data_IF_517359750841
#
_entry.id   IF_517359750841
#
_cell.length_a   1.000
_cell.length_b   1.000
_cell.length_c   1.000
_cell.angle_alpha   90.00
_cell.angle_beta   90.00
_cell.angle_gamma   90.00
#
_symmetry.space_group_name_H-M   'P 1'
#
loop_
_entity.id
_entity.type
_entity.pdbx_description
1 polymer ?
#
# COMPACT_ATOMS: atom_id res chain seq x y z
N UNK A 1 1.87 0.22 -27.23
CA UNK A 1 1.76 -0.49 -26.38
C UNK A 1 1.66 -0.51 -24.69
N UNK A 2 1.52 -1.50 -24.41
CA UNK A 2 1.38 -1.95 -22.58
C UNK A 2 2.85 -1.50 -21.88
N UNK A 3 3.57 -1.94 -22.03
CA UNK A 3 5.34 -2.09 -21.50
C UNK A 3 5.90 -0.17 -21.49
N UNK A 4 5.16 0.89 -22.57
CA UNK A 4 5.60 2.22 -22.10
C UNK A 4 4.62 2.72 -20.24
N UNK A 5 3.53 2.39 -20.38
CA UNK A 5 2.49 3.08 -19.19
C UNK A 5 3.19 2.54 -18.10
N UNK A 6 3.24 0.96 -18.04
CA UNK A 6 4.14 -0.26 -17.23
C UNK A 6 5.54 0.62 -16.53
N UNK A 7 6.08 1.07 -17.45
CA UNK A 7 7.22 0.90 -16.96
C UNK A 7 7.41 2.88 -16.21
N UNK A 8 6.67 4.29 -17.52
CA UNK A 8 6.29 5.01 -16.79
C UNK A 8 5.63 4.96 -15.47
N UNK A 9 4.70 3.79 -14.71
CA UNK A 9 4.62 3.63 -13.49
C UNK A 9 5.62 3.28 -12.49
N UNK A 10 6.36 2.31 -13.02
CA UNK A 10 7.59 1.78 -12.39
C UNK A 10 8.37 2.67 -12.11
N UNK A 11 8.68 4.28 -12.95
CA UNK A 11 9.48 5.30 -12.55
C UNK A 11 8.84 5.88 -11.85
N UNK A 12 8.09 6.24 -11.74
CA UNK A 12 6.94 7.36 -11.27
C UNK A 12 6.92 6.71 -9.20
N UNK A 13 6.75 5.48 -9.40
CA UNK A 13 7.09 5.12 -8.23
C UNK A 13 8.24 5.27 -7.18
N UNK A 14 9.33 4.82 -8.14
CA UNK A 14 10.41 5.29 -7.62
C UNK A 14 10.91 6.94 -6.99
N UNK A 15 10.50 7.52 -8.31
CA UNK A 15 10.34 8.96 -8.29
C UNK A 15 9.53 9.62 -7.35
N UNK A 16 8.56 9.35 -7.06
CA UNK A 16 7.67 9.90 -5.85
C UNK A 16 8.33 9.46 -4.60
N UNK A 17 8.41 8.51 -4.17
CA UNK A 17 9.47 7.87 -2.97
C UNK A 17 10.91 8.75 -2.98
N UNK A 18 12.22 9.05 -4.30
CA UNK A 18 12.89 9.35 -4.04
C UNK A 18 12.67 11.35 -3.48
N UNK A 19 11.60 11.76 -4.64
CA UNK A 19 11.49 13.40 -4.35
C UNK A 19 10.95 13.53 -2.85
N UNK A 20 10.68 12.51 -1.76
CA UNK A 20 9.41 12.73 -0.19
C UNK A 20 10.95 12.70 0.31
N UNK A 21 12.10 11.36 -0.07
CA UNK A 21 12.92 11.04 0.54
C UNK A 21 14.02 12.48 1.47
N UNK A 22 13.96 13.42 0.28
CA UNK A 22 15.01 14.41 -0.09
C UNK A 22 14.32 15.43 1.50
N UNK A 23 13.46 15.60 1.20
CA UNK A 23 12.94 16.75 2.64
C UNK A 23 12.70 15.73 3.69
N UNK A 24 12.45 14.82 3.97
CA UNK A 24 11.98 13.28 4.57
C UNK A 24 13.59 13.44 5.64
N UNK A 25 15.11 13.19 4.49
CA UNK A 25 16.16 12.55 5.45
C UNK A 25 16.72 14.31 5.88
N UNK A 26 16.41 15.51 5.53
CA UNK A 26 16.88 16.79 5.87
C UNK A 26 16.37 17.00 6.83
N UNK A 27 14.64 16.72 7.54
CA UNK A 27 14.04 17.12 8.78
C UNK A 27 14.25 15.91 9.27
N UNK A 28 15.14 14.52 9.12
CA UNK A 28 15.24 13.43 9.95
C UNK A 28 13.89 12.96 10.47
N UNK A 29 12.73 12.51 9.48
CA UNK A 29 11.56 12.11 9.89
C UNK A 29 11.18 11.12 8.91
N UNK A 30 10.30 10.42 9.61
CA UNK A 30 9.60 9.37 8.90
C UNK A 30 8.02 9.28 8.88
N UNK A 31 7.53 10.59 9.07
CA UNK A 31 6.38 10.75 9.21
C UNK A 31 5.51 10.70 7.73
N UNK A 32 5.88 11.01 6.99
CA UNK A 32 4.97 10.74 5.68
C UNK A 32 5.29 9.77 4.92
N UNK A 33 6.23 8.50 5.62
CA UNK A 33 6.61 7.09 4.50
C UNK A 33 5.32 6.51 4.46
N UNK A 34 4.63 6.21 5.24
CA UNK A 34 3.65 5.31 4.73
C UNK A 34 2.61 6.09 3.94
N UNK A 35 2.27 7.45 4.36
CA UNK A 35 1.31 8.08 3.65
C UNK A 35 2.16 8.11 1.88
N UNK A 36 3.42 8.18 1.66
CA UNK A 36 3.92 8.52 0.34
C UNK A 36 3.63 6.99 -0.06
N UNK A 37 3.95 6.38 0.16
CA UNK A 37 3.56 4.77 -0.52
C UNK A 37 1.85 4.71 -0.38
N UNK A 38 1.23 4.95 0.09
CA UNK A 38 -0.24 4.95 -0.36
C UNK A 38 -0.40 5.56 -1.39
N UNK A 39 0.36 6.98 -1.60
CA UNK A 39 -0.39 7.71 -2.31
C UNK A 39 0.58 7.72 -3.67
N UNK A 40 1.60 7.03 -3.89
CA UNK A 40 2.05 6.45 -4.60
C UNK A 40 1.30 5.09 -5.88
N UNK A 41 0.77 4.33 -4.56
CA UNK A 41 -0.25 3.30 -5.50
C UNK A 41 -1.60 4.06 -5.88
N UNK A 42 -1.71 5.52 -5.37
CA UNK A 42 -3.31 5.70 -6.25
C UNK A 42 -2.80 6.43 -7.60
N UNK A 43 -1.13 6.88 -7.22
CA UNK A 43 -1.05 7.88 -8.40
C UNK A 43 -0.68 6.37 -9.67
N UNK A 44 0.06 5.85 -9.38
CA UNK A 44 0.56 4.43 -10.11
C UNK A 44 -1.02 4.00 -11.16
N UNK A 45 -1.96 3.76 -10.28
CA UNK A 45 -2.93 3.00 -10.47
C UNK A 45 -3.84 4.54 -11.13
N UNK A 46 -3.51 5.43 -11.22
CA UNK A 46 -4.24 6.77 -11.86
C UNK A 46 -3.90 6.69 -13.12
N UNK A 47 -2.73 6.88 -13.39
CA UNK A 47 -1.67 7.01 -14.49
C UNK A 47 -2.13 5.68 -15.65
N UNK A 48 -2.18 5.30 -14.93
CA UNK A 48 -2.00 3.34 -15.56
C UNK A 48 -3.68 3.62 -16.32
N UNK A 49 -4.05 3.63 -15.56
CA UNK A 49 -6.01 4.30 -16.53
C UNK A 49 -5.81 5.08 -17.04
N UNK A 50 -5.35 6.29 -16.82
CA UNK A 50 -5.97 7.50 -17.49
C UNK A 50 -5.15 7.04 -18.91
N UNK A 51 -4.00 6.73 -18.99
CA UNK A 51 -2.88 6.60 -20.19
C UNK A 51 -3.59 4.94 -21.34
N UNK A 52 -4.08 3.93 -20.87
CA UNK A 52 -4.80 3.58 -21.25
C UNK A 52 -5.75 3.61 -22.28
N UNK A 53 -5.96 3.77 -23.49
CA UNK A 53 -6.67 3.66 -24.71
C UNK A 53 -7.89 3.13 -24.31
N UNK A 54 -7.33 1.70 -24.29
CA UNK A 54 -8.64 0.72 -24.34
C UNK A 54 -8.37 0.23 -22.81
N UNK A 55 -9.48 0.60 -22.24
CA UNK A 55 -10.34 -0.06 -20.79
C UNK A 55 -11.36 -0.63 -21.20
N UNK A 56 -11.30 -2.03 -20.27
CA UNK A 56 -12.36 -2.47 -19.89
C UNK A 56 -12.68 -2.96 -18.62
N UNK A 57 -13.72 -3.56 -18.20
CA UNK A 57 -14.40 -3.64 -16.59
C UNK A 57 -13.13 -4.16 -16.15
N UNK A 58 -12.13 -4.75 -16.35
CA UNK A 58 -11.20 -5.52 -15.61
C UNK A 58 -10.54 -4.89 -14.75
N UNK A 59 -9.73 -3.45 -15.92
CA UNK A 59 -8.80 -2.95 -15.28
C UNK A 59 -9.92 -1.67 -14.68
N UNK A 60 -10.92 -1.40 -14.50
CA UNK A 60 -11.66 -0.55 -13.72
C UNK A 60 -12.05 -1.11 -12.56
N UNK A 61 -12.57 -2.23 -11.98
CA UNK A 61 -12.14 -3.22 -10.84
C UNK A 61 -10.93 -3.21 -10.40
N UNK A 62 -9.77 -3.92 -11.12
CA UNK A 62 -8.42 -3.73 -10.48
C UNK A 62 -8.06 -2.40 -10.04
N UNK A 63 -8.33 -1.27 -10.37
CA UNK A 63 -8.05 0.37 -10.22
C UNK A 63 -8.70 0.35 -9.20
N UNK A 64 -9.91 0.01 -9.01
CA UNK A 64 -10.75 0.42 -7.76
C UNK A 64 -10.41 -0.05 -6.41
N UNK A 65 -9.96 -1.50 -6.60
CA UNK A 65 -9.73 -2.26 -5.48
C UNK A 65 -8.47 -2.04 -4.85
N UNK A 66 -7.36 -1.65 -5.84
CA UNK A 66 -6.33 -0.70 -5.21
C UNK A 66 -6.29 0.67 -4.26
N UNK A 67 -7.16 1.26 -5.37
CA UNK A 67 -7.81 2.44 -4.57
C UNK A 67 -8.39 2.94 -3.58
N UNK A 68 -9.17 1.48 -3.09
CA UNK A 68 -10.02 1.10 -2.07
C UNK A 68 -8.75 1.29 -1.17
N UNK A 69 -8.19 0.02 -1.28
CA UNK A 69 -6.79 -0.90 -0.22
C UNK A 69 -6.24 0.88 -0.07
N UNK A 70 -5.27 1.19 -1.34
CA UNK A 70 -4.70 2.41 -0.85
C UNK A 70 -4.84 3.36 -0.01
N UNK A 71 -6.29 3.73 -0.78
CA UNK A 71 -6.61 4.95 0.45
C UNK A 71 -6.92 4.58 2.25
N UNK A 72 -7.51 3.72 2.21
CA UNK A 72 -8.13 3.14 3.03
C UNK A 72 -6.75 2.73 4.51
N UNK A 73 -5.62 2.44 3.72
CA UNK A 73 -4.57 2.06 4.52
C UNK A 73 -3.72 3.08 4.53
N UNK A 74 -3.63 4.12 3.98
CA UNK A 74 -2.63 5.49 3.89
C UNK A 74 -3.42 5.81 5.05
N UNK A 75 -5.09 6.19 5.25
CA UNK A 75 -5.52 7.13 5.95
C UNK A 75 -5.26 6.23 7.32
N UNK A 76 -5.05 5.11 7.52
CA UNK A 76 -5.11 4.27 9.05
C UNK A 76 -3.85 4.40 9.75
N UNK A 77 -2.81 4.48 8.48
CA UNK A 77 -1.29 4.50 8.84
C UNK A 77 -0.97 6.09 9.31
N UNK A 78 -1.69 6.80 8.47
CA UNK A 78 -0.75 8.28 8.92
C UNK A 78 -1.74 8.73 10.20
N UNK A 79 -3.07 7.98 10.75
CA UNK A 79 -3.62 8.39 11.94
C UNK A 79 -2.85 7.59 12.68
N UNK A 80 -2.31 6.56 12.34
CA UNK A 80 -1.62 6.19 13.61
C UNK A 80 -0.31 7.08 13.90
N UNK A 81 0.39 7.50 12.82
CA UNK A 81 1.47 7.89 12.78
C UNK A 81 1.49 9.52 13.83
N UNK A 82 0.52 9.67 13.70
CA UNK A 82 -0.30 11.29 13.92
C UNK A 82 -1.23 10.97 15.39
N UNK A 83 -1.26 10.25 16.08
CA UNK A 83 -1.04 9.38 17.12
C UNK A 83 -0.21 9.11 17.85
N UNK A 84 0.62 8.58 17.71
CA UNK A 84 1.93 7.86 18.14
C UNK A 84 3.05 8.93 18.20
N UNK A 85 2.94 9.31 17.10
CA UNK A 85 4.04 11.18 16.99
C UNK A 85 5.15 10.17 16.05
N UNK A 86 5.77 9.18 16.64
CA UNK A 86 7.16 8.60 15.72
C UNK A 86 6.87 7.00 15.39
N UNK A 87 7.39 6.74 14.08
CA UNK A 87 7.66 5.13 14.37
C UNK A 87 9.04 4.59 14.99
N UNK A 88 9.35 4.40 16.09
CA UNK A 88 10.37 3.86 16.82
C UNK A 88 11.84 2.73 15.70
N UNK A 89 10.79 2.37 14.71
CA UNK A 89 11.68 1.24 13.44
C UNK A 89 12.79 1.99 12.62
N UNK A 90 12.37 3.37 12.17
CA UNK A 90 13.25 4.53 11.82
C UNK A 90 14.27 5.56 12.55
N UNK A 91 14.20 5.07 14.00
CA UNK A 91 15.19 5.70 14.93
C UNK A 91 16.43 5.25 14.18
N UNK A 92 16.77 4.69 14.36
CA UNK A 92 18.22 4.52 13.64
C UNK A 92 18.18 4.74 12.25
N UNK A 93 17.50 4.19 11.07
CA UNK A 93 17.56 4.09 9.64
C UNK A 93 17.81 5.36 9.35
N UNK A 94 17.09 6.52 9.53
CA UNK A 94 16.84 7.79 9.62
C UNK A 94 18.04 8.46 9.88
N UNK A 95 19.49 8.10 10.91
CA UNK A 95 20.31 8.65 10.91
C UNK A 95 21.34 8.29 10.33
N UNK A 96 21.19 7.08 9.33
CA UNK A 96 22.16 7.25 7.98
C UNK A 96 21.31 7.36 6.59
N UNK A 97 21.92 8.34 6.23
CA UNK A 97 21.30 8.89 4.96
C UNK A 97 21.12 7.97 3.46
N UNK A 98 21.93 6.36 3.67
CA UNK A 98 22.05 5.67 2.65
C UNK A 98 21.24 4.57 3.07
N UNK A 99 21.10 4.01 4.18
CA UNK A 99 19.83 3.01 4.91
C UNK A 99 18.82 3.88 4.51
N UNK A 100 18.48 5.24 4.88
CA UNK A 100 16.95 5.67 4.96
C UNK A 100 17.17 5.94 3.39
N UNK A 101 17.55 6.39 2.86
CA UNK A 101 17.54 5.88 0.63
C UNK A 101 17.20 4.72 0.20
N UNK A 102 17.72 3.83 0.83
CA UNK A 102 17.46 2.33 0.28
C UNK A 102 16.27 2.17 0.85
N UNK A 103 15.65 2.12 2.74
CA UNK A 103 14.42 2.43 2.61
C UNK A 103 13.05 2.79 1.44
N UNK A 104 13.30 4.19 1.56
CA UNK A 104 12.28 4.79 0.45
C UNK A 104 12.52 4.21 -0.87
N UNK A 105 13.75 3.82 -1.18
CA UNK A 105 13.82 2.38 -2.67
C UNK A 105 13.14 1.37 -2.70
N UNK A 106 13.11 0.70 -1.73
CA UNK A 106 12.51 -0.29 -1.02
C UNK A 106 10.99 -0.34 -1.23
N UNK A 107 10.39 0.66 -0.87
CA UNK A 107 8.72 0.92 -0.76
C UNK A 107 8.28 1.13 -2.31
N UNK A 108 9.45 2.07 -3.16
CA UNK A 108 9.15 2.11 -4.14
C UNK A 108 9.06 0.59 -5.15
N UNK A 109 9.65 0.29 -4.95
CA UNK A 109 10.02 -1.51 -5.44
C UNK A 109 8.90 -2.26 -4.60
N UNK A 110 8.31 -1.85 -3.14
CA UNK A 110 7.38 -3.00 -2.82
C UNK A 110 6.05 -2.47 -3.28
N UNK A 111 5.54 -1.35 -3.88
CA UNK A 111 4.33 -0.75 -4.56
C UNK A 111 4.21 -1.60 -5.83
N UNK A 112 5.72 -1.49 -6.62
CA UNK A 112 5.95 -2.23 -7.82
C UNK A 112 5.37 -3.46 -7.93
N UNK A 113 5.68 -4.48 -6.97
CA UNK A 113 5.93 -5.99 -6.99
C UNK A 113 4.16 -5.98 -6.31
N UNK A 114 3.71 -5.78 -5.74
CA UNK A 114 2.83 -5.92 -5.10
C UNK A 114 1.25 -5.44 -6.19
N UNK A 115 1.44 -4.60 -6.87
CA UNK A 115 0.50 -3.73 -7.69
C UNK A 115 0.91 -4.33 -8.91
N UNK A 116 1.69 -5.29 -9.19
CA UNK A 116 2.44 -5.91 -10.57
C UNK A 116 1.34 -6.20 -11.42
N UNK A 117 0.28 -7.06 -11.10
CA UNK A 117 -0.74 -7.79 -11.45
C UNK A 117 -1.97 -6.93 -11.72
N UNK A 118 -2.25 -6.01 -10.91
CA UNK A 118 -3.43 -4.90 -11.33
C UNK A 118 -2.80 -3.89 -12.32
N UNK A 119 -1.21 -3.50 -12.56
CA UNK A 119 -0.92 -2.75 -13.22
C UNK A 119 -0.70 -3.32 -14.53
N UNK A 120 -0.60 -4.71 -14.34
CA UNK A 120 -0.75 -5.47 -15.99
C UNK A 120 -1.99 -5.46 -16.83
N UNK A 121 -3.22 -5.70 -16.05
CA UNK A 121 -4.74 -5.68 -16.34
C UNK A 121 -4.97 -4.10 -16.88
N UNK A 122 -4.64 -3.10 -15.78
CA UNK A 122 -4.77 -2.03 -16.40
C UNK A 122 -3.91 -1.54 -17.65
N UNK A 123 -3.15 -1.62 -17.67
CA UNK A 123 -1.85 -1.55 -18.75
C UNK A 123 -2.27 -2.37 -20.04
N UNK A 124 -3.46 -3.46 -20.05
CA UNK A 124 -3.32 -3.97 -20.86
C UNK A 124 -4.38 -3.52 -22.33
N UNK A 125 -3.63 -3.99 -23.35
CA UNK A 125 -4.39 -3.60 -24.41
C UNK A 125 -5.49 -4.31 -24.72
N UNK A 126 -5.42 -5.49 -24.45
CA UNK A 126 -6.31 -6.88 -24.76
C UNK A 126 -7.53 -6.60 -23.79
N UNK A 127 -8.69 -6.62 -24.32
CA UNK A 127 -10.31 -6.61 -24.07
C UNK A 127 -10.75 -7.82 -23.51
N UNK A 128 -11.02 -8.40 -22.39
CA UNK A 128 -11.43 -9.22 -22.09
C UNK A 128 -12.31 -9.28 -21.24
N UNK A 129 -13.92 -10.30 -21.59
CA UNK A 129 -14.71 -10.40 -20.22
C UNK A 129 -14.23 -10.67 -18.91
N UNK A 130 -15.02 -10.26 -17.94
CA UNK A 130 -14.57 -10.79 -16.49
C UNK A 130 -15.32 -12.32 -16.67
N UNK A 131 -13.91 -13.41 -16.98
CA UNK A 131 -14.52 -14.86 -16.40
C UNK A 131 -14.25 -15.79 -15.10
N UNK A 132 -15.16 -16.51 -14.77
CA UNK A 132 -14.93 -17.09 -13.55
C UNK A 132 -13.63 -16.79 -12.64
N UNK A 133 -12.65 -16.69 -13.00
CA UNK A 133 -11.36 -16.63 -12.47
C UNK A 133 -11.25 -15.18 -12.10
N UNK A 134 -12.07 -14.56 -12.65
CA UNK A 134 -11.79 -13.09 -12.73
C UNK A 134 -13.16 -13.05 -10.85
N UNK A 135 -13.59 -13.71 -11.35
CA UNK A 135 -14.67 -13.45 -10.17
C UNK A 135 -14.42 -14.16 -8.59
N UNK A 136 -13.66 -15.35 -8.87
CA UNK A 136 -12.83 -16.01 -7.90
C UNK A 136 -11.44 -15.01 -7.10
N UNK A 137 -11.22 -14.25 -8.05
CA UNK A 137 -10.19 -13.08 -7.49
C UNK A 137 -10.80 -11.68 -6.93
N UNK A 138 -11.62 -11.39 -7.01
CA UNK A 138 -12.91 -10.33 -6.10
C UNK A 138 -13.12 -10.95 -5.48
N UNK A 139 -13.36 -12.27 -4.79
CA UNK A 139 -14.43 -12.73 -4.06
C UNK A 139 -13.13 -12.86 -2.94
N UNK A 140 -11.86 -13.51 -3.26
CA UNK A 140 -10.34 -13.47 -2.54
C UNK A 140 -10.31 -12.07 -2.26
N UNK A 141 -9.99 -11.63 -2.88
CA UNK A 141 -9.78 -10.20 -2.23
C UNK A 141 -10.73 -9.41 -1.03
N UNK A 142 -11.77 -9.73 -1.69
CA UNK A 142 -12.52 -9.08 -0.44
C UNK A 142 -12.78 -9.62 0.60
N UNK A 143 -12.65 -10.52 0.89
CA UNK A 143 -12.19 -11.65 1.72
C UNK A 143 -10.95 -11.04 2.53
N UNK A 144 -10.28 -10.58 1.66
CA UNK A 144 -8.60 -10.84 2.39
C UNK A 144 -8.58 -9.25 2.84
N UNK A 145 -9.04 -8.30 2.28
CA UNK A 145 -9.27 -6.97 2.84
C UNK A 145 -10.13 -6.32 4.02
N UNK A 146 -11.00 -7.75 3.80
CA UNK A 146 -12.19 -8.00 4.92
C UNK A 146 -11.67 -8.19 6.06
N UNK A 147 -10.37 -9.26 6.19
CA UNK A 147 -9.70 -9.45 7.19
C UNK A 147 -8.67 -9.01 7.99
N UNK A 148 -8.13 -8.07 6.77
CA UNK A 148 -7.71 -6.88 7.08
C UNK A 148 -7.74 -5.47 7.61
N UNK A 149 -9.13 -5.15 7.31
CA UNK A 149 -9.83 -4.36 8.35
C UNK A 149 -9.72 -4.85 9.43
N UNK A 150 -10.87 -5.52 9.84
CA UNK A 150 -11.19 -6.10 11.19
C UNK A 150 -9.86 -6.51 12.01
N UNK A 151 -8.84 -7.20 11.63
CA UNK A 151 -7.60 -7.56 12.55
C UNK A 151 -7.18 -5.68 12.90
N UNK A 152 -6.84 -4.94 11.91
CA UNK A 152 -6.39 -3.50 12.07
C UNK A 152 -7.43 -3.46 13.57
N UNK A 153 -8.54 -2.92 13.38
CA UNK A 153 -9.39 -2.44 14.02
C UNK A 153 -9.46 -2.99 15.53
N UNK A 154 -9.25 -4.70 15.14
CA UNK A 154 -8.92 -4.94 16.73
C UNK A 154 -7.42 -5.17 17.25
N UNK A 155 -6.74 -5.02 16.44
CA UNK A 155 -5.34 -4.29 16.93
C UNK A 155 -5.45 -2.99 18.10
N UNK A 156 -6.36 -1.97 16.89
CA UNK A 156 -6.72 -0.85 17.50
C UNK A 156 -7.36 -0.48 18.99
N UNK A 157 -8.05 -1.33 19.07
CA UNK A 157 -8.97 -1.21 20.26
C UNK A 157 -8.17 -1.62 21.31
N UNK A 158 -7.45 -2.99 21.03
CA UNK A 158 -6.61 -3.86 22.17
C UNK A 158 -5.69 -2.45 22.17
N UNK A 159 -4.92 -2.36 21.95
CA UNK A 159 -3.75 -1.07 22.44
C UNK A 159 -4.11 0.00 22.66
N UNK A 160 -5.57 0.55 22.29
CA UNK A 160 -6.34 1.59 22.92
C UNK A 160 -6.58 1.73 24.75
N UNK A 161 -7.10 0.27 25.39
CA UNK A 161 -7.39 0.31 26.46
C UNK A 161 -5.89 0.19 27.36
N UNK A 162 -5.60 0.80 28.13
CA UNK A 162 -4.37 0.88 28.89
C UNK A 162 -4.00 -0.38 29.67
N UNK A 163 -5.41 -1.47 30.07
CA UNK A 163 -5.02 -2.76 31.17
C UNK A 163 -3.77 -3.40 29.97
N UNK A 164 -4.05 -3.54 28.80
CA UNK A 164 -3.36 -4.05 27.68
C UNK A 164 -1.90 -3.49 27.49
N UNK A 165 -1.42 -2.40 28.64
CA UNK A 165 -0.02 -1.60 28.14
C UNK A 165 1.01 -3.16 28.09
N UNK A 166 1.99 -2.47 27.24
CA UNK A 166 2.98 -3.55 27.08
C UNK A 166 2.66 -5.60 26.98
N UNK A 167 1.26 -5.82 26.74
CA UNK A 167 0.91 -6.88 26.50
C UNK A 167 0.69 -7.39 24.58
N UNK A 168 0.51 -8.12 24.03
CA UNK A 168 0.08 -8.72 22.64
C UNK A 168 -1.11 -9.28 22.38
N UNK A 169 -1.80 -8.75 21.25
CA UNK A 169 -3.09 -8.75 21.40
C UNK A 169 -3.05 -10.19 20.82
N UNK A 170 -3.81 -11.51 21.30
CA UNK A 170 -4.02 -12.78 21.33
C UNK A 170 -5.59 -13.47 20.64
N UNK A 171 -6.18 -12.42 20.55
CA UNK A 171 -7.59 -12.60 20.64
C UNK A 171 -8.54 -12.34 19.31
N UNK A 172 -9.48 -12.87 18.89
CA UNK A 172 -10.05 -12.93 17.81
C UNK A 172 -9.19 -13.63 16.65
N UNK A 173 -8.91 -12.86 15.52
CA UNK A 173 -8.15 -13.18 14.43
C UNK A 173 -7.02 -13.12 14.51
N UNK A 174 -6.25 -12.46 15.78
CA UNK A 174 -4.66 -12.47 16.07
C UNK A 174 -4.69 -13.65 16.85
N UNK A 175 -5.49 -14.64 17.21
CA UNK A 175 -5.75 -16.29 17.76
C UNK A 175 -4.72 -16.37 16.52
N UNK A 176 -5.57 -16.49 15.40
CA UNK A 176 -4.93 -17.64 14.54
C UNK A 176 -3.42 -17.06 13.92
N UNK A 177 -3.24 -16.23 14.23
CA UNK A 177 -2.07 -15.42 13.34
C UNK A 177 -1.55 -14.68 13.92
N UNK A 178 -0.06 -14.45 14.11
CA UNK A 178 1.01 -13.20 14.63
C UNK A 178 0.28 -11.89 13.54
N UNK A 179 0.06 -11.95 12.41
CA UNK A 179 -0.17 -11.45 11.37
C UNK A 179 -1.56 -11.29 10.55
N UNK A 180 -2.74 -11.52 11.24
CA UNK A 180 -3.52 -11.46 10.33
C UNK A 180 -4.46 -10.08 9.03
N UNK A 181 -3.23 -9.36 9.20
CA UNK A 181 -3.21 -8.31 8.69
C UNK A 181 -2.22 -8.24 7.35
N UNK A 182 -1.50 -9.12 6.79
CA UNK A 182 -0.65 -9.26 6.09
C UNK A 182 -1.54 -10.34 5.11
#
# INVERSE_FOLDING_TARGET
>A
GWLPVFALCAGLAYLINWLVFIPSNMLQTERYFDLTGSLTYLTVTAVALLLNPEIDARAWIAGAMVAVWAARLGTFLFRRIRRDGRDGRFDEIKRDSVRFLMTWTLQGLWVLLTAASALAIMTSLELEPIGWVGVVGIVIWIVGFTIEVVADRQKSRFKADPANAGRFISTGLWSWSRHPNY
#
